data_IF_323451676674
#
_entry.id   IF_323451676674
#
_cell.length_a   1.000
_cell.length_b   1.000
_cell.length_c   1.000
_cell.angle_alpha   90.00
_cell.angle_beta   90.00
_cell.angle_gamma   90.00
#
_symmetry.space_group_name_H-M   'P 1'
#
loop_
_entity.id
_entity.type
_entity.pdbx_description
1 polymer ?
#
# COMPACT_ATOMS: atom_id res chain seq x y z
N UNK A 1 27.58 -15.70 -18.45
CA UNK A 1 28.31 -14.00 -17.87
C UNK A 1 27.32 -12.97 -18.44
N UNK A 2 27.20 -12.22 -17.65
CA UNK A 2 26.61 -11.20 -17.30
C UNK A 2 27.33 -10.08 -18.17
N UNK A 3 26.44 -9.49 -18.87
CA UNK A 3 27.28 -8.55 -20.12
C UNK A 3 27.19 -7.11 -19.55
N UNK A 4 28.69 -6.16 -19.75
CA UNK A 4 29.17 -5.18 -19.32
C UNK A 4 27.82 -4.46 -19.58
N UNK A 5 27.43 -2.94 -18.41
CA UNK A 5 26.81 -1.95 -18.60
C UNK A 5 26.32 -1.31 -20.24
N UNK A 6 27.97 -1.09 -21.17
CA UNK A 6 27.50 -0.47 -22.52
C UNK A 6 27.34 -1.74 -23.17
N UNK A 7 27.08 -2.77 -23.20
CA UNK A 7 27.08 -3.93 -24.16
C UNK A 7 25.78 -3.93 -24.25
N UNK A 8 24.94 -4.17 -22.98
CA UNK A 8 23.43 -3.93 -22.76
C UNK A 8 22.70 -2.71 -23.13
N UNK A 9 23.46 -1.16 -22.78
CA UNK A 9 22.71 0.10 -23.62
C UNK A 9 22.95 0.24 -24.66
N UNK A 10 23.86 -0.57 -25.51
CA UNK A 10 23.55 -0.56 -27.35
C UNK A 10 22.62 -1.78 -27.84
N UNK A 11 22.19 -2.28 -27.27
CA UNK A 11 21.00 -3.44 -27.53
C UNK A 11 19.65 -2.51 -28.10
N UNK A 12 18.87 -3.03 -28.55
CA UNK A 12 17.47 -2.14 -28.81
C UNK A 12 16.45 -2.07 -27.75
N UNK A 13 15.60 -0.77 -27.77
CA UNK A 13 15.06 -0.38 -26.51
C UNK A 13 13.77 -1.46 -26.52
N UNK A 14 13.16 -1.67 -25.52
CA UNK A 14 11.84 -2.59 -25.86
C UNK A 14 10.66 -1.36 -26.08
N UNK A 15 10.06 -1.95 -26.98
CA UNK A 15 8.88 -0.80 -27.62
C UNK A 15 7.86 -0.88 -26.76
N UNK A 16 7.21 0.57 -26.29
CA UNK A 16 5.58 0.45 -25.76
C UNK A 16 5.78 0.49 -24.47
N UNK A 17 7.04 0.88 -23.90
CA UNK A 17 7.24 1.10 -22.20
C UNK A 17 6.25 2.41 -21.63
N UNK A 18 5.64 2.68 -20.96
CA UNK A 18 4.81 3.67 -20.83
C UNK A 18 5.42 3.72 -19.34
N UNK A 19 6.12 5.36 -18.93
CA UNK A 19 6.47 5.54 -18.08
C UNK A 19 5.33 6.70 -17.41
N UNK A 20 5.05 6.19 -16.27
CA UNK A 20 4.32 7.09 -15.25
C UNK A 20 4.86 7.52 -14.14
N UNK A 21 5.56 8.19 -13.79
CA UNK A 21 6.54 8.56 -12.30
C UNK A 21 5.79 9.71 -11.72
N UNK A 22 5.30 9.84 -10.74
CA UNK A 22 4.76 10.94 -9.19
C UNK A 22 5.01 10.33 -8.63
N UNK A 23 5.06 11.85 -7.55
CA UNK A 23 5.38 11.83 -6.77
C UNK A 23 4.31 10.90 -5.59
N UNK A 24 3.38 10.67 -5.71
CA UNK A 24 2.56 9.23 -5.59
C UNK A 24 2.40 7.95 -6.09
N UNK A 25 2.64 7.89 -7.15
CA UNK A 25 2.39 6.89 -8.39
C UNK A 25 3.72 6.36 -8.86
N UNK A 26 4.27 5.47 -9.01
CA UNK A 26 5.36 4.17 -9.81
C UNK A 26 4.98 3.64 -10.78
N UNK A 27 4.74 4.01 -12.17
CA UNK A 27 4.15 2.82 -12.87
C UNK A 27 5.28 2.68 -14.30
N UNK A 28 5.64 1.62 -14.42
CA UNK A 28 6.43 1.38 -15.37
C UNK A 28 6.15 0.30 -15.97
N UNK A 29 5.40 0.42 -17.11
CA UNK A 29 5.22 -1.15 -18.18
C UNK A 29 5.03 -0.95 -19.77
N UNK A 30 4.45 -2.19 -20.44
CA UNK A 30 3.90 -2.18 -21.67
C UNK A 30 2.63 -3.10 -21.40
N UNK A 31 2.18 -3.43 -22.83
CA UNK A 31 1.21 -3.91 -23.24
C UNK A 31 1.48 -6.09 -22.61
N UNK A 32 2.68 -6.41 -22.35
CA UNK A 32 2.86 -7.34 -22.12
C UNK A 32 3.86 -7.78 -20.50
N UNK A 33 4.63 -6.67 -20.59
CA UNK A 33 5.20 -6.83 -18.88
C UNK A 33 5.20 -5.67 -17.89
N UNK A 34 4.74 -5.60 -16.86
CA UNK A 34 5.03 -5.13 -15.58
C UNK A 34 6.10 -4.81 -14.60
N UNK A 35 7.16 -3.86 -15.23
CA UNK A 35 8.41 -4.04 -14.18
C UNK A 35 7.81 -3.28 -13.21
N UNK A 36 6.91 -2.45 -12.85
CA UNK A 36 6.91 -1.64 -11.52
C UNK A 36 5.10 -1.51 -11.73
N UNK A 37 4.64 -1.18 -10.31
CA UNK A 37 3.52 -0.40 -10.19
C UNK A 37 3.01 -0.24 -9.07
N UNK A 38 3.53 0.31 -7.96
CA UNK A 38 3.02 0.81 -6.87
C UNK A 38 2.76 2.10 -6.40
N UNK A 39 1.69 2.24 -5.44
CA UNK A 39 1.64 3.63 -5.08
C UNK A 39 1.54 3.66 -3.47
N UNK A 40 2.47 5.14 -3.42
CA UNK A 40 2.76 5.31 -2.27
C UNK A 40 2.03 5.46 -0.63
N UNK A 41 2.18 4.52 -0.05
CA UNK A 41 1.30 4.55 1.19
C UNK A 41 0.44 5.90 1.84
N UNK A 42 -0.98 5.32 1.93
CA UNK A 42 -2.11 6.57 2.98
C UNK A 42 -1.63 6.65 4.31
N UNK A 43 -1.41 7.74 4.69
CA UNK A 43 -0.75 8.08 6.10
C UNK A 43 -2.46 7.80 6.61
N UNK A 44 -2.63 7.06 7.49
CA UNK A 44 -4.15 6.96 8.55
C UNK A 44 -3.69 8.07 9.62
N UNK A 45 -4.90 8.50 9.90
CA UNK A 45 -5.53 9.72 10.68
C UNK A 45 -5.83 9.11 11.97
N UNK A 46 -4.93 8.69 13.21
CA UNK A 46 -5.65 8.29 14.30
C UNK A 46 -6.95 8.18 15.02
N UNK A 47 -7.05 9.71 15.28
CA UNK A 47 -8.15 10.34 15.31
C UNK A 47 -9.40 10.76 14.95
N UNK A 48 -9.27 10.61 13.42
CA UNK A 48 -10.26 10.50 12.34
C UNK A 48 -10.91 8.72 12.19
N UNK A 49 -9.93 7.94 13.07
CA UNK A 49 -10.61 6.31 12.82
C UNK A 49 -10.75 6.10 14.04
N UNK A 50 -10.58 6.64 14.93
CA UNK A 50 -10.94 6.42 16.33
C UNK A 50 -12.57 7.21 16.93
N UNK A 51 -12.41 7.94 16.03
CA UNK A 51 -13.97 8.84 15.58
C UNK A 51 -14.95 8.11 14.78
N UNK A 52 -14.59 7.59 13.88
CA UNK A 52 -15.82 6.82 12.88
C UNK A 52 -15.53 5.32 13.98
N UNK A 53 -14.94 4.58 14.77
CA UNK A 53 -14.89 3.73 15.70
C UNK A 53 -16.12 4.07 16.66
N UNK A 54 -16.05 5.55 17.25
CA UNK A 54 -16.91 5.44 18.03
C UNK A 54 -18.44 5.70 17.50
N UNK A 55 -18.27 6.75 16.67
CA UNK A 55 -19.75 6.73 15.78
C UNK A 55 -20.35 5.35 15.64
N UNK A 56 -19.55 4.56 15.38
CA UNK A 56 -20.24 2.77 15.13
C UNK A 56 -20.86 2.52 16.18
N UNK A 57 -20.21 3.13 17.27
CA UNK A 57 -20.76 2.36 18.18
C UNK A 57 -21.88 3.04 19.18
N UNK A 58 -21.93 4.04 18.67
CA UNK A 58 -23.20 5.12 19.22
C UNK A 58 -24.47 4.86 18.60
N UNK A 59 -24.31 5.06 16.94
CA UNK A 59 -25.24 4.37 16.25
C UNK A 59 -25.77 3.13 16.06
N UNK A 60 -24.98 2.24 16.17
CA UNK A 60 -25.27 0.44 16.72
C UNK A 60 -26.21 0.41 18.42
N UNK A 61 -25.85 1.26 19.18
CA UNK A 61 -26.08 1.04 20.39
C UNK A 61 -28.01 2.03 20.15
N UNK A 62 -28.12 3.19 19.51
CA UNK A 62 -29.34 3.58 19.29
C UNK A 62 -29.99 2.74 18.31
N UNK A 63 -29.42 2.34 17.52
CA UNK A 63 -30.27 0.99 16.47
C UNK A 63 -30.37 -0.47 17.33
N UNK A 64 -30.61 -0.43 18.60
CA UNK A 64 -30.02 -1.77 19.21
C UNK A 64 -29.50 -2.86 18.61
N UNK A 65 -28.65 -3.18 17.80
CA UNK A 65 -27.48 -3.28 16.67
C UNK A 65 -26.85 -4.37 17.94
N UNK A 66 -26.37 -5.52 18.17
CA UNK A 66 -25.39 -6.03 19.12
C UNK A 66 -23.74 -5.66 18.43
N UNK A 67 -23.09 -5.51 19.36
CA UNK A 67 -21.93 -5.37 19.01
C UNK A 67 -20.37 -6.77 19.95
N UNK A 68 -19.85 -6.83 19.37
CA UNK A 68 -18.69 -8.14 19.53
C UNK A 68 -17.61 -7.16 19.61
N UNK A 69 -16.76 -7.17 20.45
CA UNK A 69 -15.44 -6.70 20.60
C UNK A 69 -13.95 -7.38 20.08
N UNK A 70 -14.84 -9.25 19.74
CA UNK A 70 -13.55 -10.24 19.40
C UNK A 70 -12.74 -9.80 18.59
N UNK A 71 -12.56 -8.60 17.86
CA UNK A 71 -11.14 -8.32 16.74
C UNK A 71 -10.81 -7.28 17.49
N UNK A 72 -11.09 -6.55 18.56
CA UNK A 72 -10.25 -5.28 18.86
C UNK A 72 -9.58 -4.54 18.75
N UNK A 73 -9.99 -3.89 17.73
CA UNK A 73 -9.69 -2.98 16.77
C UNK A 73 -9.19 -1.80 17.28
N UNK A 74 -10.07 -1.05 18.47
CA UNK A 74 -8.92 0.19 19.01
C UNK A 74 -8.33 -0.33 19.73
N UNK A 75 -8.72 -1.32 20.53
CA UNK A 75 -7.41 -2.01 21.00
C UNK A 75 -5.95 -1.91 20.37
N UNK A 76 -5.98 -2.54 19.12
CA UNK A 76 -4.83 -2.62 18.25
C UNK A 76 -4.18 -1.89 17.76
N UNK A 77 -5.36 -0.52 17.20
CA UNK A 77 -5.05 0.47 16.55
C UNK A 77 -4.28 1.54 18.05
N UNK A 78 -4.50 1.90 19.12
CA UNK A 78 -4.10 2.02 20.49
C UNK A 78 -2.11 1.86 21.06
N UNK A 79 -2.41 1.03 20.86
CA UNK A 79 -1.15 -0.37 21.34
C UNK A 79 0.11 -0.30 20.03
N UNK A 80 -0.32 -0.29 19.36
CA UNK A 80 0.30 -0.07 17.98
C UNK A 80 0.57 0.88 16.65
N UNK A 81 0.24 2.19 17.51
CA UNK A 81 0.44 3.07 16.66
C UNK A 81 1.78 3.94 16.50
N UNK A 82 2.59 3.79 17.17
CA UNK A 82 4.25 3.82 17.16
C UNK A 82 4.43 2.96 16.45
N UNK A 83 4.25 1.61 16.29
CA UNK A 83 5.31 0.70 15.01
C UNK A 83 4.60 1.11 13.89
N UNK A 84 3.12 1.13 13.88
CA UNK A 84 2.37 1.61 12.61
C UNK A 84 3.26 3.12 11.74
N UNK A 85 3.54 3.92 13.02
CA UNK A 85 4.51 4.94 12.39
C UNK A 85 5.97 4.91 11.58
N UNK A 86 6.49 4.08 12.86
CA UNK A 86 7.96 4.04 11.98
C UNK A 86 7.99 2.81 11.03
N UNK A 87 6.87 1.94 10.74
CA UNK A 87 6.66 1.65 9.34
C UNK A 87 6.28 2.24 8.23
N UNK A 88 5.47 2.99 8.52
CA UNK A 88 4.70 3.72 7.42
C UNK A 88 6.27 4.97 7.08
N UNK A 89 7.06 5.56 8.11
CA UNK A 89 8.08 6.28 7.89
C UNK A 89 8.76 5.56 7.01
N UNK A 90 9.32 4.18 7.17
CA UNK A 90 10.20 2.96 6.72
C UNK A 90 10.15 3.41 5.15
N UNK A 91 8.61 2.99 5.15
CA UNK A 91 8.46 2.59 3.71
C UNK A 91 8.22 3.78 2.62
N UNK A 92 7.91 5.44 3.28
CA UNK A 92 7.73 6.07 2.73
C UNK A 92 9.04 6.49 2.16
N UNK A 93 10.13 6.20 3.34
CA UNK A 93 11.53 6.31 2.71
C UNK A 93 12.18 5.49 1.66
N UNK A 94 11.43 4.07 1.46
CA UNK A 94 11.81 3.46 0.65
C UNK A 94 11.18 4.08 -0.67
N UNK A 95 9.70 4.02 -0.88
CA UNK A 95 9.55 5.04 -2.02
C UNK A 95 10.06 6.21 -2.52
N UNK A 96 10.43 6.96 -1.98
CA UNK A 96 11.20 7.83 -2.27
C UNK A 96 12.56 7.68 -2.75
N UNK A 97 13.30 6.79 -2.52
CA UNK A 97 14.55 5.94 -2.71
C UNK A 97 14.02 5.11 -4.20
N UNK A 98 12.96 4.78 -4.75
CA UNK A 98 12.93 4.04 -6.08
C UNK A 98 12.17 5.38 -6.76
N UNK A 99 11.59 6.76 -6.72
CA UNK A 99 11.75 7.43 -8.10
C UNK A 99 12.89 8.11 -8.41
N UNK A 100 13.96 8.04 -7.68
CA UNK A 100 15.07 8.41 -8.83
C UNK A 100 15.73 7.42 -9.21
N UNK A 101 15.58 6.41 -9.12
CA UNK A 101 16.05 4.88 -9.83
C UNK A 101 15.05 4.59 -10.93
N UNK A 102 13.72 4.66 -10.95
CA UNK A 102 12.69 4.47 -11.71
C UNK A 102 12.90 6.04 -12.96
N UNK A 103 13.91 7.16 -12.50
CA UNK A 103 14.11 8.30 -13.32
C UNK A 103 15.03 8.20 -14.33
N UNK A 104 15.94 7.10 -13.70
CA UNK A 104 16.86 6.82 -14.30
C UNK A 104 16.86 6.06 -15.15
N UNK A 105 15.60 4.73 -15.28
CA UNK A 105 15.20 3.75 -15.97
C UNK A 105 14.35 4.28 -17.01
N UNK A 106 13.55 5.33 -16.85
CA UNK A 106 13.38 6.23 -18.02
C UNK A 106 13.97 7.24 -18.97
N UNK A 107 15.05 7.63 -18.35
CA UNK A 107 15.88 8.29 -19.20
C UNK A 107 16.91 7.66 -20.35
N UNK A 108 17.33 6.14 -19.54
CA UNK A 108 17.87 4.71 -20.33
C UNK A 108 17.22 4.28 -21.39
N UNK A 109 15.98 4.29 -20.71
CA UNK A 109 14.89 3.30 -21.52
C UNK A 109 14.85 1.77 -21.18
N UNK A 110 14.35 0.86 -21.17
CA UNK A 110 14.40 -0.95 -21.41
C UNK A 110 14.51 -1.45 -22.57
N UNK A 111 16.27 -1.92 -22.60
CA UNK A 111 16.43 -2.44 -23.72
C UNK A 111 16.18 -4.24 -23.14
N UNK A 112 16.22 -4.90 -24.58
CA UNK A 112 15.98 -5.99 -24.91
C UNK A 112 17.05 -6.95 -23.98
N UNK A 113 16.77 -8.19 -23.28
CA UNK A 113 17.38 -8.46 -22.33
C UNK A 113 17.97 -8.12 -21.18
N UNK A 114 16.82 -7.19 -20.56
CA UNK A 114 16.55 -6.15 -19.16
C UNK A 114 17.39 -6.98 -17.79
N UNK A 115 17.29 -8.62 -17.96
CA UNK A 115 18.21 -9.46 -17.06
C UNK A 115 19.57 -8.54 -16.82
N UNK A 116 20.17 -8.25 -17.92
CA UNK A 116 21.24 -7.70 -17.44
C UNK A 116 21.06 -6.23 -16.71
N UNK A 117 20.08 -5.53 -16.77
CA UNK A 117 20.62 -4.16 -16.04
C UNK A 117 20.46 -3.53 -14.67
N UNK A 118 21.67 -3.60 -14.36
CA UNK A 118 21.99 -2.91 -13.13
C UNK A 118 20.81 -1.87 -12.15
N UNK A 119 20.17 -1.11 -12.93
CA UNK A 119 19.76 0.08 -12.22
C UNK A 119 18.55 -0.35 -12.25
N UNK A 120 17.50 -1.76 -13.08
CA UNK A 120 16.25 -2.54 -13.38
C UNK A 120 16.64 -3.24 -11.87
N UNK A 121 17.57 -4.31 -12.16
CA UNK A 121 17.72 -4.84 -10.45
C UNK A 121 17.78 -4.43 -9.44
N UNK A 122 18.31 -3.17 -9.29
CA UNK A 122 18.14 -2.51 -7.91
C UNK A 122 17.13 -2.05 -7.90
N UNK A 123 16.01 -1.59 -8.98
CA UNK A 123 14.82 -1.36 -8.72
C UNK A 123 13.84 -2.30 -8.16
N UNK A 124 14.44 -3.52 -8.55
CA UNK A 124 13.56 -4.81 -7.72
C UNK A 124 13.56 -5.40 -6.53
N UNK A 125 14.86 -4.90 -6.13
CA UNK A 125 15.30 -5.25 -4.68
C UNK A 125 14.78 -4.20 -4.11
N UNK A 126 14.50 -2.66 -4.48
CA UNK A 126 13.33 -1.59 -3.37
C UNK A 126 12.40 -1.97 -3.59
N UNK A 127 11.53 -2.69 -5.00
CA UNK A 127 10.08 -2.85 -4.92
C UNK A 127 9.82 -4.29 -3.98
N UNK A 128 11.04 -4.99 -3.85
CA UNK A 128 10.68 -6.04 -3.11
C UNK A 128 10.55 -5.85 -1.65
N UNK A 129 11.66 -5.16 -0.54
CA UNK A 129 11.50 -4.20 0.09
C UNK A 129 9.81 -3.37 0.88
N UNK A 130 9.83 -2.74 -0.41
CA UNK A 130 8.32 -1.95 -0.65
C UNK A 130 7.29 -2.85 -0.22
N UNK A 131 7.36 -3.79 -1.16
CA UNK A 131 6.00 -4.83 -0.90
C UNK A 131 5.81 -5.61 0.50
N UNK A 132 7.17 -5.40 1.14
CA UNK A 132 7.03 -5.99 2.41
C UNK A 132 5.81 -5.74 3.45
N UNK A 133 5.32 -4.36 3.11
CA UNK A 133 4.10 -3.56 3.61
C UNK A 133 3.20 -3.95 3.88
N UNK A 134 2.93 -5.36 2.60
CA UNK A 134 1.84 -5.96 2.49
C UNK A 134 1.86 -7.16 2.52
N UNK A 135 2.49 -7.78 3.89
CA UNK A 135 2.64 -9.08 4.24
C UNK A 135 1.93 -8.92 5.52
N UNK A 136 1.04 -9.71 5.66
CA UNK A 136 -0.12 -9.58 6.68
C UNK A 136 0.29 -9.85 7.89
N UNK A 137 1.35 -10.39 7.97
CA UNK A 137 1.70 -10.25 9.68
C UNK A 137 2.13 -8.94 10.39
N UNK A 138 2.17 -7.77 9.58
CA UNK A 138 3.03 -6.43 9.41
C UNK A 138 1.58 -5.30 10.53
N UNK A 139 2.56 -4.35 10.91
CA UNK A 139 1.72 -3.33 11.54
C UNK A 139 0.75 -2.87 10.61
N UNK A 140 1.85 -2.10 9.61
CA UNK A 140 1.03 -1.31 8.57
C UNK A 140 -0.11 -1.95 7.86
N UNK A 141 0.42 -3.30 7.47
CA UNK A 141 -1.04 -3.98 6.84
C UNK A 141 -1.99 -4.24 7.47
N UNK A 142 -1.86 -5.17 8.79
CA UNK A 142 -3.06 -4.84 9.78
C UNK A 142 -3.78 -3.29 9.82
N UNK A 143 -2.87 -2.59 9.96
CA UNK A 143 -3.55 -1.06 10.65
C UNK A 143 -4.63 -0.56 9.12
N UNK A 144 -3.97 -0.73 7.71
CA UNK A 144 -5.01 -0.30 6.50
C UNK A 144 -5.74 -0.95 6.55
N UNK A 145 -5.90 -2.58 7.19
CA UNK A 145 -7.15 -3.44 7.26
C UNK A 145 -8.29 -3.14 7.50
N UNK A 146 -7.60 -2.80 9.60
CA UNK A 146 -8.62 -2.44 10.41
C UNK A 146 -9.46 -1.29 9.90
N UNK A 147 -8.51 -0.26 9.48
CA UNK A 147 -9.35 0.85 8.75
C UNK A 147 -10.35 1.08 7.81
N UNK A 148 -9.82 -0.08 6.78
CA UNK A 148 -10.73 -0.30 5.75
C UNK A 148 -11.96 -0.82 6.30
N UNK A 149 -12.02 -1.75 7.31
CA UNK A 149 -13.30 -2.36 7.74
C UNK A 149 -13.97 -1.07 8.62
N UNK A 150 -13.09 -0.43 9.29
CA UNK A 150 -13.97 0.59 9.99
C UNK A 150 -14.99 1.42 9.32
N UNK A 151 -13.88 2.16 7.96
CA UNK A 151 -14.67 2.82 7.43
C UNK A 151 -16.03 2.43 6.01
N UNK A 152 -15.51 1.05 6.19
CA UNK A 152 -16.89 0.69 5.47
C UNK A 152 -18.03 0.20 6.30
N UNK A 153 -18.05 0.01 7.68
CA UNK A 153 -18.96 0.03 8.37
C UNK A 153 -19.71 1.27 8.73
N UNK A 154 -18.37 2.39 8.69
CA UNK A 154 -19.39 3.83 9.60
C UNK A 154 -19.85 4.18 8.19
N UNK A 155 -19.47 3.85 6.88
CA UNK A 155 -20.32 4.13 5.96
C UNK A 155 -21.80 3.42 5.36
N UNK A 156 -21.75 1.90 6.33
CA UNK A 156 -23.17 0.80 5.78
C UNK A 156 -23.99 1.01 7.20
N UNK A 157 -23.30 1.78 8.09
CA UNK A 157 -24.09 1.61 9.40
C UNK A 157 -25.23 1.91 9.44
N UNK A 158 -25.69 3.34 8.74
CA UNK A 158 -27.18 3.69 8.61
C UNK A 158 -28.11 2.96 7.94
N UNK A 159 -27.83 2.34 7.24
CA UNK A 159 -28.34 1.12 6.06
C UNK A 159 -29.19 -0.14 7.03
N UNK A 160 -28.49 -0.15 8.14
CA UNK A 160 -28.99 -1.89 9.09
C UNK A 160 -30.22 -0.93 9.55
N UNK A 161 -31.49 -1.72 9.69
CA UNK A 161 -32.91 -1.52 10.14
C UNK A 161 -32.93 -2.13 11.33
N UNK A 162 -34.01 -1.70 12.02
CA UNK A 162 -33.58 -1.14 13.67
C UNK A 162 -34.20 -2.51 14.14
N UNK A 163 -34.76 -3.25 13.57
CA UNK A 163 -34.97 -4.96 14.34
C UNK A 163 -33.92 -6.13 13.79
N UNK A 164 -33.14 -5.72 12.69
CA UNK A 164 -31.63 -7.10 12.05
C UNK A 164 -31.39 -7.67 13.37
N UNK A 165 -31.24 -9.05 13.32
CA UNK A 165 -30.34 -9.59 14.24
C UNK A 165 -28.53 -9.51 13.90
N UNK A 166 -28.43 -8.29 13.33
CA UNK A 166 -27.28 -8.54 13.20
C UNK A 166 -25.87 -7.87 14.43
N UNK A 167 -25.07 -8.60 14.07
CA UNK A 167 -24.10 -8.38 14.82
C UNK A 167 -22.74 -7.55 14.02
N UNK A 168 -22.32 -6.39 14.32
CA UNK A 168 -21.49 -5.66 14.18
C UNK A 168 -19.67 -6.21 14.85
N UNK A 169 -19.04 -6.78 14.35
CA UNK A 169 -17.74 -7.29 14.85
C UNK A 169 -16.64 -6.17 15.11
N UNK A 170 -16.08 -5.53 16.11
CA UNK A 170 -14.78 -4.75 16.32
C UNK A 170 -13.80 -5.14 16.90
#
# INVERSE_FOLDING_TARGET
>A
MKKTEQEYLNRQLIDGVDYDITEDRIRIENVNTTWISIKRPEKIDKESVILMHKNICRTAKNKGIKISYKNKYKKFITENWQQYEEEFDHYNKIFNKIIPVAEQIKKRGIHIGCVDDDILNKMEILKSEFNKMFYGNTTISKMQDITFKIKELHSGINNFNEDSEITIYL
#
